data_IF_804851486828
#
_entry.id   IF_804851486828
#
_cell.length_a   1.000
_cell.length_b   1.000
_cell.length_c   1.000
_cell.angle_alpha   90.00
_cell.angle_beta   90.00
_cell.angle_gamma   90.00
#
_symmetry.space_group_name_H-M   'P 1'
#
loop_
_entity.id
_entity.type
_entity.pdbx_description
1 polymer ?
#
# COMPACT_ATOMS: atom_id res chain seq x y z
N UNK A 1 31.11 -29.99 40.43
CA UNK A 1 29.71 -30.58 39.03
C UNK A 1 28.62 -29.41 38.59
N UNK A 2 28.93 -28.61 39.52
CA UNK A 2 27.69 -28.24 39.45
C UNK A 2 28.07 -26.09 38.82
N UNK A 3 29.28 -26.17 38.11
CA UNK A 3 29.58 -25.11 37.25
C UNK A 3 29.09 -24.61 35.52
N UNK A 4 28.90 -26.27 35.08
CA UNK A 4 28.54 -26.03 33.79
C UNK A 4 27.23 -26.09 33.38
N UNK A 5 26.04 -25.65 34.08
CA UNK A 5 24.84 -25.93 34.30
C UNK A 5 24.59 -24.36 33.96
N UNK A 6 24.98 -23.32 34.75
CA UNK A 6 24.39 -21.62 34.43
C UNK A 6 24.68 -21.16 32.87
N UNK A 7 25.93 -22.07 32.47
CA UNK A 7 26.32 -21.17 31.20
C UNK A 7 25.04 -21.58 30.18
N UNK A 8 25.05 -22.44 29.36
CA UNK A 8 23.69 -22.96 29.23
C UNK A 8 22.53 -22.46 29.37
N UNK A 9 22.20 -22.31 30.65
CA UNK A 9 20.73 -21.75 30.95
C UNK A 9 20.76 -20.30 30.38
N UNK A 10 22.08 -19.86 30.62
CA UNK A 10 22.32 -18.70 29.66
C UNK A 10 22.22 -17.95 28.24
N UNK A 11 22.63 -19.40 27.42
CA UNK A 11 22.71 -19.31 26.04
C UNK A 11 21.83 -19.68 25.27
N UNK A 12 20.78 -20.39 26.01
CA UNK A 12 19.31 -20.40 25.75
C UNK A 12 18.35 -19.46 26.37
N UNK A 13 18.32 -19.33 27.12
CA UNK A 13 17.39 -17.90 27.53
C UNK A 13 17.96 -16.62 27.00
N UNK A 14 19.27 -16.48 26.23
CA UNK A 14 19.38 -15.06 25.47
C UNK A 14 19.57 -15.03 23.84
N UNK A 15 19.20 -16.91 23.42
CA UNK A 15 18.30 -17.30 22.05
C UNK A 15 16.71 -16.93 22.11
N UNK A 16 16.17 -17.55 22.95
CA UNK A 16 14.82 -17.32 23.32
C UNK A 16 13.84 -15.66 22.98
N UNK A 17 14.82 -15.19 23.91
CA UNK A 17 14.98 -13.34 23.85
C UNK A 17 14.93 -12.66 22.78
N UNK A 18 16.26 -13.27 21.76
CA UNK A 18 16.28 -12.88 20.49
C UNK A 18 15.67 -13.19 19.71
N UNK A 19 14.73 -14.40 20.07
CA UNK A 19 13.65 -14.67 18.95
C UNK A 19 12.40 -13.90 18.99
N UNK A 20 11.86 -13.98 20.24
CA UNK A 20 10.87 -13.38 20.56
C UNK A 20 11.11 -11.67 19.95
N UNK A 21 12.10 -10.78 20.07
CA UNK A 21 11.92 -9.72 19.15
C UNK A 21 11.85 -9.90 18.55
N UNK A 22 12.88 -10.62 17.26
CA UNK A 22 12.47 -10.74 16.23
C UNK A 22 10.70 -10.85 15.38
N UNK A 23 10.66 -11.55 16.50
CA UNK A 23 8.86 -12.08 16.30
C UNK A 23 8.39 -10.90 16.73
N UNK A 24 8.29 -10.17 17.62
CA UNK A 24 7.57 -8.82 18.33
C UNK A 24 8.00 -7.56 17.05
N UNK A 25 8.92 -7.35 16.24
CA UNK A 25 9.13 -6.65 15.35
C UNK A 25 8.42 -7.12 14.01
N UNK A 26 8.40 -8.53 13.87
CA UNK A 26 7.69 -8.83 12.33
C UNK A 26 5.89 -8.60 12.60
N UNK A 27 5.26 -8.32 14.22
CA UNK A 27 3.70 -8.30 13.88
C UNK A 27 3.38 -6.54 14.41
N UNK A 28 4.86 -5.48 14.63
CA UNK A 28 4.81 -4.01 14.03
C UNK A 28 4.92 -3.87 13.36
N UNK A 29 4.06 -4.25 12.04
CA UNK A 29 3.50 -3.56 10.83
C UNK A 29 2.25 -2.63 11.40
N UNK A 30 2.47 -1.63 11.59
CA UNK A 30 1.88 0.00 11.96
C UNK A 30 0.48 -0.37 10.80
N UNK A 31 -0.63 -0.94 11.36
CA UNK A 31 -1.63 -0.14 10.44
C UNK A 31 -1.49 1.24 10.55
N UNK A 32 -0.66 1.94 9.63
CA UNK A 32 -1.06 3.11 9.26
C UNK A 32 -2.35 3.46 9.17
N UNK A 33 -3.07 4.06 10.48
CA UNK A 33 -4.08 4.26 10.22
C UNK A 33 -4.38 5.48 9.50
N UNK A 34 -4.40 5.57 8.16
CA UNK A 34 -4.52 6.67 7.10
C UNK A 34 -5.89 7.20 8.13
N UNK A 35 -5.96 8.30 8.32
CA UNK A 35 -7.02 9.44 8.49
C UNK A 35 -7.28 9.36 7.15
N UNK A 36 -8.27 8.20 7.14
CA UNK A 36 -9.29 8.37 6.11
C UNK A 36 -9.85 9.49 6.11
N UNK A 37 -9.90 10.88 5.37
CA UNK A 37 -10.95 11.89 5.11
C UNK A 37 -11.93 11.13 4.26
N UNK A 38 -12.80 11.13 5.21
CA UNK A 38 -13.97 10.44 4.76
C UNK A 38 -14.70 11.34 3.65
N UNK A 39 -14.03 10.81 2.74
CA UNK A 39 -14.63 11.84 1.87
C UNK A 39 -16.54 11.84 1.84
N UNK A 40 -16.70 13.16 1.06
CA UNK A 40 -18.33 13.11 1.44
C UNK A 40 -18.69 12.25 0.42
N UNK A 41 -19.87 11.30 0.72
CA UNK A 41 -20.51 10.04 0.08
C UNK A 41 -20.52 10.38 -1.16
N UNK A 42 -20.24 10.79 -2.39
CA UNK A 42 -20.62 10.93 -3.78
C UNK A 42 -21.54 9.77 -3.77
N UNK A 43 -22.67 10.36 -5.00
CA UNK A 43 -23.38 9.16 -5.78
C UNK A 43 -23.28 7.90 -6.42
N UNK A 44 -22.19 8.42 -6.98
CA UNK A 44 -21.10 7.91 -7.83
C UNK A 44 -19.62 7.26 -7.64
N UNK A 45 -19.11 5.96 -6.73
CA UNK A 45 -17.96 6.35 -6.60
C UNK A 45 -17.34 4.84 -7.41
N UNK A 46 -16.41 4.67 -7.62
CA UNK A 46 -15.27 4.05 -8.45
C UNK A 46 -15.03 2.66 -7.24
N UNK A 47 -15.63 1.61 -8.08
CA UNK A 47 -15.72 0.43 -6.96
C UNK A 47 -14.34 -0.46 -6.75
N UNK A 48 -13.59 -0.06 -7.83
CA UNK A 48 -11.69 -0.16 -7.86
C UNK A 48 -11.12 0.21 -6.80
N UNK A 49 -11.60 1.65 -6.08
CA UNK A 49 -10.46 2.58 -5.61
C UNK A 49 -11.19 3.41 -4.04
N UNK A 50 -12.74 3.69 -4.28
CA UNK A 50 -13.49 4.08 -3.89
C UNK A 50 -13.15 6.16 -4.05
N UNK A 51 -12.68 6.22 -4.96
CA UNK A 51 -12.57 7.40 -5.28
C UNK A 51 -13.93 8.42 -6.13
N UNK A 52 -14.54 9.05 -5.53
CA UNK A 52 -15.67 9.58 -6.28
C UNK A 52 -15.54 9.53 -7.81
N UNK A 53 -16.27 9.24 -8.88
CA UNK A 53 -15.93 9.41 -10.01
C UNK A 53 -15.82 10.57 -10.52
N UNK A 54 -16.40 11.88 -10.46
CA UNK A 54 -16.05 12.88 -10.84
C UNK A 54 -14.56 13.32 -10.30
N UNK A 55 -13.84 13.19 -9.63
CA UNK A 55 -12.52 13.51 -9.53
C UNK A 55 -11.75 12.71 -10.32
N UNK A 56 -12.01 11.61 -10.85
CA UNK A 56 -11.41 11.14 -12.24
C UNK A 56 -11.50 11.58 -13.52
N UNK A 57 -12.54 12.63 -13.41
CA UNK A 57 -12.82 13.48 -14.92
C UNK A 57 -12.15 14.68 -14.75
N UNK A 58 -10.74 15.05 -13.48
CA UNK A 58 -10.14 16.32 -13.39
C UNK A 58 -8.79 15.45 -13.99
N UNK A 59 -8.23 16.59 -15.46
CA UNK A 59 -7.04 16.24 -16.09
C UNK A 59 -5.83 15.90 -15.24
N UNK A 60 -5.15 14.75 -15.35
CA UNK A 60 -4.12 14.44 -14.74
C UNK A 60 -4.49 14.07 -13.11
N UNK A 61 -5.79 13.71 -13.01
CA UNK A 61 -6.48 13.50 -11.71
C UNK A 61 -5.58 12.95 -10.76
N UNK A 62 -4.80 11.71 -11.31
CA UNK A 62 -3.82 11.06 -9.98
C UNK A 62 -2.64 12.03 -9.20
N UNK A 63 -2.13 13.03 -10.25
CA UNK A 63 -1.12 13.95 -9.55
C UNK A 63 -1.92 14.81 -8.79
N UNK A 64 -3.15 15.88 -9.44
CA UNK A 64 -4.29 16.18 -8.61
C UNK A 64 -4.67 15.95 -7.31
N UNK A 65 -5.18 14.91 -7.42
CA UNK A 65 -6.38 14.43 -6.28
C UNK A 65 -5.76 14.96 -4.75
N UNK A 66 -4.42 14.81 -4.71
CA UNK A 66 -4.03 15.60 -2.89
C UNK A 66 -4.50 17.16 -2.72
N UNK A 67 -4.85 17.34 -4.00
CA UNK A 67 -5.19 19.26 -3.58
C UNK A 67 -6.65 19.41 -4.07
N UNK A 68 -7.20 18.26 -4.68
CA UNK A 68 -8.76 18.22 -5.59
C UNK A 68 -9.24 18.30 -4.26
N UNK A 69 -10.68 19.45 -4.29
CA UNK A 69 -11.70 19.07 -3.20
C UNK A 69 -12.93 18.73 -3.82
N UNK A 70 -13.50 17.82 -3.09
CA UNK A 70 -14.95 17.56 -3.93
C UNK A 70 -16.13 18.48 -2.71
N UNK A 71 -17.20 18.52 -3.69
CA UNK A 71 -18.41 19.54 -2.54
C UNK A 71 -19.17 19.22 -3.21
N UNK A 72 -20.39 19.09 -2.39
CA UNK A 72 -21.35 18.55 -1.89
C UNK A 72 -22.31 19.56 -1.43
N UNK A 73 -21.93 20.78 -1.06
CA UNK A 73 -22.98 21.72 -0.70
C UNK A 73 -22.75 23.12 -1.04
N UNK A 74 -23.55 24.31 -0.89
CA UNK A 74 -22.94 25.51 -0.94
C UNK A 74 -21.91 26.34 -0.50
N UNK A 75 -21.87 25.74 0.84
CA UNK A 75 -21.12 26.36 2.27
C UNK A 75 -19.38 25.90 1.69
N UNK A 76 -19.33 24.51 1.05
CA UNK A 76 -18.12 24.13 1.02
C UNK A 76 -17.60 24.35 -0.43
N UNK A 77 -18.27 24.65 -0.69
CA UNK A 77 -18.36 25.61 -2.78
C UNK A 77 -17.38 26.92 -2.39
N UNK A 78 -18.33 27.49 -1.42
CA UNK A 78 -17.88 29.12 -1.15
C UNK A 78 -16.69 28.97 -0.05
N UNK A 79 -16.18 27.65 0.76
CA UNK A 79 -14.84 27.41 1.73
C UNK A 79 -13.77 27.34 0.23
N UNK A 80 -13.84 26.42 -0.85
CA UNK A 80 -12.97 26.14 -1.48
C UNK A 80 -12.64 27.62 -2.84
N UNK A 81 -13.48 27.85 -2.84
CA UNK A 81 -13.13 28.91 -4.47
C UNK A 81 -13.46 30.32 -4.01
N UNK A 82 -13.90 30.36 -2.93
CA UNK A 82 -13.97 32.18 -2.03
C UNK A 82 -15.41 32.54 -2.47
N UNK A 83 -15.70 33.90 -2.21
CA UNK A 83 -17.34 34.32 -2.87
C UNK A 83 -17.12 34.54 -3.82
N UNK A 84 -17.88 34.10 -4.61
CA UNK A 84 -17.91 34.70 -6.11
C UNK A 84 -19.76 34.21 -6.38
N UNK A 85 -20.32 35.93 -7.00
CA UNK A 85 -21.21 35.63 -7.18
C UNK A 85 -21.98 34.58 -8.13
N UNK A 86 -21.24 33.77 -9.60
CA UNK A 86 -21.65 33.23 -9.91
C UNK A 86 -21.87 31.84 -9.33
N UNK A 87 -21.38 31.37 -8.09
CA UNK A 87 -21.53 30.08 -7.90
C UNK A 87 -22.89 29.58 -6.58
N UNK A 88 -23.28 31.36 -6.43
CA UNK A 88 -25.03 31.34 -5.25
C UNK A 88 -26.15 30.44 -6.82
N UNK A 89 -25.44 30.80 -7.76
CA UNK A 89 -26.34 30.09 -9.09
C UNK A 89 -26.28 28.59 -9.04
N UNK A 90 -25.61 28.22 -8.26
CA UNK A 90 -25.34 26.32 -8.11
C UNK A 90 -26.01 26.08 -7.09
N UNK A 91 -27.56 25.14 -7.61
CA UNK A 91 -28.14 24.46 -6.59
C UNK A 91 -27.77 22.73 -6.89
N UNK A 92 -27.79 22.69 -5.06
CA UNK A 92 -26.93 21.58 -4.79
C UNK A 92 -28.09 20.56 -3.95
N UNK A 93 -29.20 20.79 -4.39
CA UNK A 93 -30.55 20.17 -3.49
C UNK A 93 -31.38 18.99 -4.38
N UNK A 94 -30.52 19.00 -5.84
CA UNK A 94 -30.91 18.31 -6.48
C UNK A 94 -29.96 16.81 -6.57
N UNK A 95 -29.21 16.83 -5.66
CA UNK A 95 -28.00 15.88 -6.02
C UNK A 95 -26.89 15.91 -6.75
N UNK A 96 -26.90 17.74 -7.06
CA UNK A 96 -25.42 18.08 -7.75
C UNK A 96 -24.85 17.91 -6.98
N UNK A 97 -23.37 17.52 -7.87
CA UNK A 97 -21.79 17.14 -6.85
C UNK A 97 -21.03 18.31 -7.55
N UNK A 98 -20.00 18.78 -7.20
CA UNK A 98 -18.59 19.54 -7.76
C UNK A 98 -17.44 19.01 -7.12
N UNK A 99 -16.11 19.23 -8.06
CA UNK A 99 -14.99 19.15 -8.10
C UNK A 99 -14.07 20.06 -8.43
N UNK A 100 -12.93 20.49 -7.40
CA UNK A 100 -12.16 21.47 -7.52
C UNK A 100 -10.70 21.11 -7.51
N UNK A 101 -10.37 21.45 -8.29
CA UNK A 101 -8.64 21.65 -8.14
C UNK A 101 -7.75 22.48 -8.76
N UNK A 102 -6.61 23.07 -8.32
CA UNK A 102 -5.97 24.10 -8.66
C UNK A 102 -4.99 23.54 -9.76
N UNK A 103 -4.75 24.32 -11.24
CA UNK A 103 -3.80 24.21 -12.09
C UNK A 103 -2.96 25.43 -12.65
N UNK A 104 -2.08 24.85 -13.26
CA UNK A 104 -1.25 26.07 -13.48
C UNK A 104 -1.72 26.78 -14.50
N UNK A 105 -2.89 26.73 -15.29
CA UNK A 105 -4.16 27.92 -16.04
C UNK A 105 -5.13 28.70 -15.18
N UNK A 106 -5.24 28.20 -14.00
CA UNK A 106 -6.59 28.67 -13.10
C UNK A 106 -6.61 27.44 -11.92
N UNK A 107 -8.07 28.10 -11.44
CA UNK A 107 -8.64 26.80 -10.75
C UNK A 107 -10.09 26.21 -11.47
N UNK A 108 -9.05 24.96 -11.98
CA UNK A 108 -10.69 24.32 -11.98
C UNK A 108 -11.75 24.21 -11.16
N UNK A 109 -12.90 24.10 -11.54
CA UNK A 109 -14.28 23.63 -11.20
C UNK A 109 -15.45 22.68 -12.12
N UNK A 110 -15.28 21.67 -11.85
CA UNK A 110 -16.52 20.92 -12.22
C UNK A 110 -18.02 20.57 -12.08
N UNK A 111 -18.53 20.81 -12.03
CA UNK A 111 -19.83 20.69 -11.69
C UNK A 111 -21.05 19.34 -12.25
N UNK A 112 -21.61 18.36 -11.79
CA UNK A 112 -21.92 18.00 -12.33
C UNK A 112 -23.61 17.68 -11.58
N UNK A 113 -24.51 18.07 -12.60
CA UNK A 113 -25.80 17.82 -12.33
C UNK A 113 -26.31 16.34 -12.81
N UNK A 114 -27.19 15.53 -11.90
CA UNK A 114 -27.76 14.48 -12.16
C UNK A 114 -28.93 14.02 -13.51
N UNK A 115 -28.92 15.27 -13.89
CA UNK A 115 -29.74 15.38 -15.33
C UNK A 115 -29.19 16.11 -16.35
N UNK A 116 -29.63 15.98 -17.51
CA UNK A 116 -29.10 17.28 -18.55
C UNK A 116 -30.04 18.33 -18.85
N UNK A 117 -31.46 17.88 -18.29
CA UNK A 117 -32.53 19.38 -18.18
C UNK A 117 -32.06 20.34 -17.13
N UNK A 118 -31.80 19.79 -15.93
CA UNK A 118 -30.72 20.08 -14.87
C UNK A 118 -29.24 21.35 -15.90
N UNK A 119 -28.73 20.60 -16.02
CA UNK A 119 -27.65 21.15 -16.54
C UNK A 119 -27.78 22.53 -17.89
N UNK A 120 -28.88 22.34 -18.49
CA UNK A 120 -29.27 23.08 -19.40
C UNK A 120 -30.00 24.38 -19.15
N UNK A 121 -30.76 24.27 -17.85
CA UNK A 121 -31.13 25.60 -17.32
C UNK A 121 -29.94 26.28 -16.22
N UNK A 122 -29.34 25.49 -15.38
CA UNK A 122 -27.89 26.25 -15.40
C UNK A 122 -26.99 26.70 -16.13
N UNK A 123 -27.07 25.87 -17.55
CA UNK A 123 -25.90 27.05 -18.38
C UNK A 123 -26.72 28.15 -19.26
N UNK A 124 -27.76 28.22 -18.83
CA UNK A 124 -28.75 29.22 -19.30
C UNK A 124 -28.41 30.40 -18.19
N UNK A 125 -28.90 30.13 -17.14
CA UNK A 125 -28.61 31.21 -16.04
C UNK A 125 -27.07 31.74 -15.73
N UNK A 126 -25.98 30.68 -15.54
CA UNK A 126 -24.69 31.20 -16.39
C UNK A 126 -24.34 31.92 -16.90
N UNK A 127 -24.58 31.92 -18.25
CA UNK A 127 -24.15 32.44 -19.51
C UNK A 127 -24.91 33.77 -19.21
N UNK A 128 -26.36 33.91 -19.04
CA UNK A 128 -26.86 35.26 -18.69
C UNK A 128 -26.07 36.00 -17.86
N UNK A 129 -25.73 35.40 -16.72
CA UNK A 129 -25.46 36.34 -15.60
C UNK A 129 -23.81 36.65 -16.03
N UNK A 130 -23.30 35.66 -16.93
CA UNK A 130 -21.61 36.21 -17.37
C UNK A 130 -21.85 37.61 -18.38
N UNK A 131 -22.37 37.06 -19.33
CA UNK A 131 -22.98 37.82 -20.48
C UNK A 131 -23.02 39.61 -19.53
N UNK A 132 -23.89 39.62 -18.21
CA UNK A 132 -24.26 40.75 -17.58
C UNK A 132 -22.94 41.24 -16.30
N UNK A 133 -22.53 40.01 -16.09
CA UNK A 133 -21.70 40.56 -15.00
C UNK A 133 -19.97 39.98 -15.12
N UNK A 134 -20.06 40.01 -16.74
CA UNK A 134 -18.40 39.08 -16.25
C UNK A 134 -17.03 39.75 -15.72
N UNK A 135 -16.49 39.27 -15.81
CA UNK A 135 -15.18 40.01 -14.90
C UNK A 135 -13.57 39.64 -15.71
N UNK A 136 -13.81 38.75 -17.10
CA UNK A 136 -12.99 38.40 -18.05
C UNK A 136 -12.34 37.20 -17.40
N UNK A 137 -12.03 36.98 -16.17
CA UNK A 137 -11.06 35.83 -15.78
C UNK A 137 -12.02 34.82 -15.68
N UNK A 138 -13.19 34.59 -15.57
CA UNK A 138 -13.78 33.51 -15.46
C UNK A 138 -14.57 32.98 -16.79
N UNK A 139 -14.03 31.76 -16.98
CA UNK A 139 -14.48 31.37 -17.94
C UNK A 139 -15.28 29.77 -18.21
N UNK A 140 -16.05 29.75 -18.80
CA UNK A 140 -17.24 28.77 -19.00
C UNK A 140 -17.53 28.19 -20.32
N UNK A 141 -17.43 26.82 -20.01
CA UNK A 141 -18.53 25.91 -20.85
C UNK A 141 -19.03 24.74 -20.04
N UNK A 142 -20.04 24.42 -20.82
CA UNK A 142 -20.75 23.38 -20.66
C UNK A 142 -20.68 22.25 -21.51
N UNK A 143 -20.54 20.96 -20.92
CA UNK A 143 -19.94 19.32 -21.53
C UNK A 143 -20.70 18.46 -21.48
N UNK A 144 -21.82 18.11 -21.49
CA UNK A 144 -22.81 16.86 -21.21
C UNK A 144 -23.86 17.82 -19.97
N UNK A 145 -23.40 16.98 -18.83
CA UNK A 145 -23.87 17.34 -17.77
C UNK A 145 -23.00 17.89 -16.89
N UNK A 146 -22.10 18.06 -17.02
CA UNK A 146 -20.63 19.18 -16.77
C UNK A 146 -21.26 20.41 -17.22
N UNK A 147 -20.98 21.42 -15.87
CA UNK A 147 -20.94 22.79 -15.93
C UNK A 147 -19.51 23.07 -15.70
N UNK A 148 -18.43 23.39 -16.26
CA UNK A 148 -17.19 23.49 -16.06
C UNK A 148 -16.45 24.74 -16.05
N UNK A 149 -15.94 25.44 -15.12
CA UNK A 149 -15.37 26.66 -15.02
C UNK A 149 -14.16 26.59 -14.44
N UNK A 150 -13.60 27.42 -15.03
CA UNK A 150 -11.70 28.27 -14.75
C UNK A 150 -11.80 29.62 -14.48
N UNK A 151 -11.17 29.63 -12.88
CA UNK A 151 -11.29 30.83 -12.14
C UNK A 151 -9.86 30.87 -12.74
N UNK A 152 -9.68 32.43 -12.40
CA UNK A 152 -7.84 33.51 -12.02
C UNK A 152 -7.06 32.63 -12.92
N UNK A 153 -7.99 32.25 -14.59
CA UNK A 153 -7.35 31.63 -15.62
C UNK A 153 -6.26 33.71 -15.98
N UNK A 154 -4.87 33.00 -17.15
CA UNK A 154 -4.08 33.98 -16.97
C UNK A 154 -4.60 34.59 -18.64
N UNK A 155 -4.93 33.82 -19.59
CA UNK A 155 -5.70 34.50 -20.50
C UNK A 155 -6.97 33.11 -21.21
N UNK A 156 -7.69 33.54 -22.22
CA UNK A 156 -8.49 32.46 -22.81
C UNK A 156 -8.33 31.06 -23.20
N UNK A 157 -6.84 31.39 -23.87
CA UNK A 157 -6.67 30.26 -24.76
C UNK A 157 -5.97 29.07 -23.85
N UNK A 158 -5.30 29.45 -22.43
CA UNK A 158 -4.98 28.52 -21.36
C UNK A 158 -6.35 28.18 -20.70
N UNK A 159 -7.49 28.89 -20.18
CA UNK A 159 -8.61 28.51 -19.95
C UNK A 159 -9.04 27.50 -21.23
N UNK A 160 -9.35 27.72 -22.20
CA UNK A 160 -10.07 27.01 -22.67
C UNK A 160 -9.21 25.58 -23.64
N UNK A 161 -7.71 25.25 -22.95
CA UNK A 161 -6.66 24.09 -23.22
C UNK A 161 -7.21 23.37 -22.47
N UNK A 162 -7.63 23.61 -20.97
CA UNK A 162 -7.59 22.87 -19.85
C UNK A 162 -9.51 22.73 -19.47
N UNK A 163 -10.26 22.89 -20.39
CA UNK A 163 -11.46 23.24 -20.18
C UNK A 163 -11.65 21.61 -21.37
N UNK A 164 -10.70 21.79 -22.25
CA UNK A 164 -10.67 21.13 -23.22
C UNK A 164 -10.20 19.05 -22.83
N UNK A 165 -9.69 19.26 -21.99
CA UNK A 165 -8.93 18.25 -21.10
C UNK A 165 -9.93 17.69 -20.47
N UNK A 166 -11.19 18.30 -20.14
CA UNK A 166 -12.09 17.32 -19.23
C UNK A 166 -13.03 16.52 -20.34
N UNK A 167 -13.11 15.47 -20.09
CA UNK A 167 -13.26 14.57 -21.25
C UNK A 167 -15.04 14.14 -20.09
N UNK A 168 -16.19 14.17 -20.74
CA UNK A 168 -17.70 13.94 -20.51
C UNK A 168 -17.95 12.43 -21.36
N UNK A 169 -17.38 11.69 -19.78
CA UNK A 169 -17.94 10.08 -20.06
C UNK A 169 -19.34 9.85 -19.52
N UNK A 170 -20.26 8.77 -20.63
CA UNK A 170 -21.64 9.13 -20.16
C UNK A 170 -21.47 7.10 -19.64
N UNK A 171 -21.75 7.10 -18.22
CA UNK A 171 -22.26 5.97 -18.03
C UNK A 171 -23.53 5.61 -17.77
N UNK A 172 -23.38 4.45 -18.83
CA UNK A 172 -24.39 3.68 -18.72
C UNK A 172 -25.34 3.16 -18.00
N UNK A 173 -25.69 3.34 -16.63
CA UNK A 173 -26.33 2.93 -16.17
C UNK A 173 -27.45 1.86 -16.71
N UNK A 174 -27.83 0.18 -16.30
CA UNK A 174 -28.61 -0.63 -16.56
C UNK A 174 -29.92 -0.28 -15.78
N UNK A 175 -31.23 0.06 -16.29
CA UNK A 175 -32.40 -0.01 -15.45
C UNK A 175 -32.92 -1.64 -15.02
N UNK A 176 -32.36 -2.09 -15.52
CA UNK A 176 -32.79 -3.87 -14.95
C UNK A 176 -31.64 -4.65 -14.84
N UNK A 177 -31.42 -5.96 -14.72
CA UNK A 177 -30.65 -7.12 -14.02
C UNK A 177 -29.67 -6.47 -15.18
N UNK A 178 -28.67 -6.50 -15.07
CA UNK A 178 -27.16 -6.23 -14.99
C UNK A 178 -26.75 -7.71 -16.08
N UNK A 179 -26.73 -7.10 -17.30
CA UNK A 179 -26.54 -8.44 -18.22
C UNK A 179 -24.78 -9.45 -17.89
N UNK A 180 -24.15 -8.03 -16.96
CA UNK A 180 -22.61 -8.34 -17.23
C UNK A 180 -22.07 -8.52 -15.84
N UNK A 181 -23.36 -8.96 -14.88
CA UNK A 181 -23.10 -8.94 -13.78
C UNK A 181 -21.83 -9.99 -13.18
N UNK A 182 -22.24 -11.28 -14.17
CA UNK A 182 -21.27 -12.19 -13.59
C UNK A 182 -19.71 -12.18 -14.21
N UNK A 183 -19.41 -11.43 -15.42
CA UNK A 183 -18.36 -10.51 -16.08
C UNK A 183 -17.67 -9.49 -14.95
N UNK A 184 -18.44 -8.91 -14.21
CA UNK A 184 -17.63 -8.09 -12.94
C UNK A 184 -17.56 -8.71 -11.79
N UNK A 185 -18.05 -9.77 -11.59
CA UNK A 185 -17.97 -11.01 -10.35
C UNK A 185 -16.52 -11.76 -10.45
N UNK A 186 -16.38 -12.26 -11.82
CA UNK A 186 -15.16 -13.04 -12.30
C UNK A 186 -13.99 -12.02 -12.10
N UNK A 187 -14.06 -10.50 -12.88
CA UNK A 187 -13.07 -9.66 -12.51
C UNK A 187 -12.34 -9.16 -11.33
N UNK A 188 -13.48 -9.00 -10.11
CA UNK A 188 -13.77 -8.64 -9.15
C UNK A 188 -13.11 -9.66 -8.15
N UNK A 189 -13.00 -10.92 -8.72
CA UNK A 189 -12.57 -12.31 -8.00
C UNK A 189 -11.48 -12.49 -8.43
N UNK A 190 -10.45 -12.31 -9.73
CA UNK A 190 -9.50 -12.44 -10.23
C UNK A 190 -8.51 -11.23 -9.89
N UNK A 191 -9.48 -9.83 -9.39
CA UNK A 191 -7.86 -9.41 -8.82
C UNK A 191 -7.65 -9.58 -7.79
N UNK A 192 -8.97 -9.92 -6.95
CA UNK A 192 -8.34 -9.80 -5.06
C UNK A 192 -8.10 -11.14 -4.79
N UNK A 193 -8.09 -12.71 -5.52
CA UNK A 193 -7.80 -13.62 -5.91
C UNK A 193 -6.29 -13.37 -6.03
N UNK A 194 -5.82 -12.69 -7.09
CA UNK A 194 -3.87 -12.77 -7.43
C UNK A 194 -3.41 -11.78 -6.20
N UNK A 195 -3.81 -10.53 -5.46
CA UNK A 195 -3.29 -10.17 -4.70
C UNK A 195 -3.04 -10.72 -3.16
N UNK A 196 -3.95 -11.83 -3.17
CA UNK A 196 -4.05 -12.62 -2.36
C UNK A 196 -3.00 -14.02 -2.22
N UNK A 197 -2.86 -14.33 -3.79
CA UNK A 197 -1.82 -15.14 -4.19
C UNK A 197 -0.52 -14.69 -4.16
N UNK A 198 0.09 -13.51 -4.56
CA UNK A 198 0.66 -13.11 -4.42
C UNK A 198 1.61 -12.09 -2.44
N UNK A 199 0.29 -12.10 -2.28
CA UNK A 199 0.88 -11.51 -0.89
C UNK A 199 1.54 -12.89 0.17
N UNK A 200 0.62 -14.58 -0.01
CA UNK A 200 1.06 -15.11 0.48
C UNK A 200 2.47 -15.91 -0.07
N UNK A 201 2.61 -15.56 -1.44
CA UNK A 201 3.96 -15.89 -1.99
C UNK A 201 4.87 -15.67 -1.33
N UNK A 202 4.95 -13.82 -1.26
CA UNK A 202 5.41 -13.70 -0.80
C UNK A 202 5.82 -13.57 1.00
N UNK A 203 4.97 -14.21 1.52
CA UNK A 203 4.81 -14.26 2.70
C UNK A 203 6.13 -15.71 3.07
N UNK A 204 5.33 -16.50 2.39
CA UNK A 204 5.63 -17.88 2.07
C UNK A 204 7.77 -17.94 1.87
N UNK A 205 7.99 -16.86 0.92
CA UNK A 205 9.61 -16.66 0.83
C UNK A 205 9.95 -15.85 1.28
N UNK A 206 9.41 -14.95 2.20
CA UNK A 206 10.04 -14.71 2.97
C UNK A 206 10.68 -15.58 4.44
N UNK A 207 9.34 -16.65 4.92
CA UNK A 207 9.61 -17.57 5.53
C UNK A 207 10.60 -18.67 5.47
N UNK A 208 10.86 -18.87 4.19
CA UNK A 208 11.76 -19.42 3.77
C UNK A 208 13.23 -19.02 3.95
N UNK A 209 13.61 -17.93 3.27
CA UNK A 209 14.60 -17.19 3.63
C UNK A 209 14.97 -17.17 4.89
N UNK A 210 13.62 -16.63 5.70
CA UNK A 210 14.72 -16.75 7.14
C UNK A 210 15.06 -17.96 8.25
N UNK A 211 14.22 -18.78 7.36
CA UNK A 211 14.63 -20.36 8.28
C UNK A 211 15.70 -20.82 7.77
N UNK A 212 16.61 -20.20 6.27
CA UNK A 212 17.33 -20.85 6.21
C UNK A 212 19.01 -19.67 6.67
N UNK A 213 18.17 -18.79 6.80
CA UNK A 213 19.70 -17.41 7.41
C UNK A 213 19.84 -18.10 9.38
N UNK A 214 18.62 -18.25 9.25
CA UNK A 214 18.76 -18.68 11.04
C UNK A 214 19.35 -20.24 11.12
N UNK A 215 18.71 -21.15 10.34
CA UNK A 215 19.56 -22.44 10.23
C UNK A 215 21.13 -22.50 10.15
N UNK A 216 21.69 -21.36 9.02
CA UNK A 216 23.01 -21.38 8.82
C UNK A 216 23.74 -20.70 10.33
N UNK A 217 23.02 -20.39 10.69
CA UNK A 217 23.55 -18.79 12.12
C UNK A 217 23.64 -20.15 12.81
N UNK A 218 22.65 -20.81 13.56
CA UNK A 218 22.60 -21.89 14.53
C UNK A 218 23.45 -22.98 14.37
N UNK A 219 23.51 -23.83 12.75
CA UNK A 219 24.25 -24.41 12.69
C UNK A 219 26.19 -23.76 12.38
N UNK A 220 26.47 -22.85 12.07
CA UNK A 220 27.53 -22.08 12.65
C UNK A 220 28.15 -22.00 14.09
N UNK A 221 27.27 -21.56 14.85
CA UNK A 221 27.27 -21.49 16.11
C UNK A 221 27.60 -23.41 16.98
N UNK A 222 27.20 -24.10 16.32
CA UNK A 222 26.78 -25.14 16.86
C UNK A 222 28.33 -26.04 16.26
N UNK A 223 28.86 -25.60 15.51
CA UNK A 223 30.16 -26.05 14.59
C UNK A 223 31.50 -25.20 15.67
N UNK A 224 31.20 -23.93 15.77
CA UNK A 224 32.56 -23.73 16.81
C UNK A 224 32.65 -24.16 17.92
N UNK A 225 31.06 -24.51 18.65
CA UNK A 225 30.91 -24.92 20.06
C UNK A 225 31.59 -26.66 19.77
N UNK A 226 31.61 -27.57 18.79
CA UNK A 226 32.02 -28.67 18.44
C UNK A 226 33.49 -28.75 18.31
N UNK A 227 33.80 -27.61 17.40
CA UNK A 227 35.26 -27.84 17.15
C UNK A 227 36.13 -27.23 18.53
N UNK A 228 35.52 -26.52 19.37
CA UNK A 228 36.24 -26.08 20.57
C UNK A 228 36.37 -27.50 21.53
N UNK A 229 35.12 -28.19 21.90
CA UNK A 229 34.96 -29.33 22.44
C UNK A 229 36.17 -30.37 21.58
N UNK A 230 36.63 -30.37 20.49
CA UNK A 230 37.30 -31.44 19.71
C UNK A 230 38.56 -30.70 19.95
N UNK A 231 38.84 -29.94 19.84
CA UNK A 231 40.23 -29.32 20.06
C UNK A 231 40.40 -29.51 21.90
N UNK A 232 39.85 -29.81 22.50
CA UNK A 232 39.98 -29.91 23.90
C UNK A 232 40.13 -31.44 24.16
N UNK A 233 39.76 -32.43 23.60
CA UNK A 233 39.67 -33.93 22.92
C UNK A 233 40.81 -34.26 22.63
N UNK A 234 41.70 -33.28 21.77
CA UNK A 234 43.05 -33.37 20.94
C UNK A 234 44.44 -33.70 21.91
N UNK A 235 44.17 -32.54 22.49
CA UNK A 235 45.26 -32.52 23.91
C UNK A 235 45.32 -33.48 24.67
N UNK A 236 43.67 -34.16 25.09
CA UNK A 236 43.77 -35.67 25.76
C UNK A 236 44.21 -36.85 25.04
N UNK A 237 44.19 -36.47 23.59
CA UNK A 237 43.89 -37.91 22.94
C UNK A 237 45.54 -38.51 22.20
N UNK A 238 45.96 -37.28 22.44
CA UNK A 238 47.61 -37.94 22.28
C UNK A 238 48.57 -38.16 23.39
N UNK A 239 47.95 -37.94 24.27
CA UNK A 239 48.75 -38.23 25.36
C UNK A 239 48.28 -39.85 26.18
N UNK A 240 46.85 -40.10 25.39
CA UNK A 240 46.35 -41.83 25.96
C UNK A 240 46.13 -42.29 24.27
N UNK A 241 46.40 -41.61 23.01
CA UNK A 241 46.43 -42.31 22.14
C UNK A 241 47.28 -43.91 22.08
N UNK A 242 47.74 -44.00 22.89
CA UNK A 242 48.98 -45.59 22.67
C UNK A 242 48.04 -46.16 23.69
N UNK A 243 47.75 -45.76 24.75
CA UNK A 243 47.10 -46.97 25.28
C UNK A 243 45.49 -47.60 24.89
N UNK A 244 45.62 -46.91 23.93
CA UNK A 244 43.99 -46.86 23.36
C UNK A 244 43.48 -48.40 22.87
N UNK A 245 43.95 -49.36 22.62
CA UNK A 245 43.93 -50.40 22.18
C UNK A 245 44.90 -51.57 23.10
N UNK A 246 44.68 -51.25 24.48
CA UNK A 246 44.74 -51.85 25.43
C UNK A 246 44.29 -53.14 25.15
N UNK A 247 44.66 -54.01 24.23
CA UNK A 247 44.65 -55.39 24.27
C UNK A 247 45.00 -56.34 25.50
N UNK A 248 46.20 -55.77 26.16
CA UNK A 248 46.92 -56.07 27.18
C UNK A 248 45.75 -57.04 27.74
N UNK A 249 44.73 -57.21 28.21
CA UNK A 249 43.61 -58.28 28.72
C UNK A 249 43.87 -59.37 27.96
N UNK A 250 44.13 -59.24 26.50
CA UNK A 250 44.20 -60.57 25.61
C UNK A 250 45.51 -60.53 24.92
N UNK A 251 46.25 -59.84 24.90
CA UNK A 251 47.43 -60.09 24.52
C UNK A 251 48.65 -60.88 25.65
N UNK A 252 48.70 -62.58 25.66
CA UNK A 252 49.77 -62.28 27.01
C UNK A 252 50.96 -61.57 26.81
N UNK A 253 51.51 -61.06 28.14
CA UNK A 253 52.69 -60.63 28.04
C UNK A 253 53.88 -61.19 27.50
N UNK A 254 54.51 -60.62 26.40
CA UNK A 254 55.30 -60.79 26.09
C UNK A 254 56.82 -60.92 27.02
N UNK A 255 57.31 -61.56 27.82
CA UNK A 255 58.46 -61.37 28.53
C UNK A 255 59.49 -61.01 27.64
N UNK A 256 60.45 -60.02 27.85
CA UNK A 256 61.82 -60.07 27.09
C UNK A 256 62.34 -61.15 26.95
N UNK A 257 62.74 -61.88 28.26
CA UNK A 257 63.51 -63.44 28.11
C UNK A 257 63.03 -64.50 27.66
N UNK A 258 61.83 -64.36 26.75
CA UNK A 258 61.45 -65.36 25.55
C UNK A 258 61.88 -65.12 24.21
N UNK A 259 62.34 -63.95 23.93
CA UNK A 259 62.61 -63.13 22.82
C UNK A 259 64.41 -63.91 22.20
N UNK A 260 64.95 -63.97 23.48
CA UNK A 260 66.02 -64.02 23.28
C UNK A 260 66.88 -65.79 23.70
N UNK A 261 65.75 -66.77 23.60
CA UNK A 261 66.08 -68.24 23.71
C UNK A 261 65.09 -69.10 21.93
N UNK A 262 65.26 -68.08 20.86
CA UNK A 262 65.03 -69.22 19.88
C UNK A 262 66.19 -69.04 18.72
#
# INVERSE_FOLDING_TARGET
MYFKTRTVIKVIGGFAAVLFVVFAVGLGVGTIAQTKNQPAKSLEVSEVDGIPVLVKHLPDWEAVQSQSTFIKNGPDLRSALGQRPVLDLVDFTAGTEAVTAPYPAGRLLIIEYISPQLSIEADNNVKNFLSQNGDGHTFYKRTGNYNIFVFDAPDEAAANALIGQVKYEKNIQWLGDDPFLLHRMERAFVNQTSDLFFSTVEVIALGIGLSILGGLIVGYIFFLVRERQRQTFREFSDAGGMTRLNLDGLTPDIAPNRLLNE
#
